data_IF_313389771567
#
_entry.id   IF_313389771567
#
_cell.length_a   1.000
_cell.length_b   1.000
_cell.length_c   1.000
_cell.angle_alpha   90.00
_cell.angle_beta   90.00
_cell.angle_gamma   90.00
#
_symmetry.space_group_name_H-M   'P 1'
#
loop_
_entity.id
_entity.type
_entity.pdbx_description
1 polymer ?
#
# COMPACT_ATOMS: atom_id res chain seq x y z
N UNK A 1 10.73 0.51 -27.22
CA UNK A 1 10.87 1.46 -26.35
C UNK A 1 11.70 1.11 -24.72
N UNK A 2 12.38 1.83 -24.39
CA UNK A 2 12.70 1.54 -23.18
C UNK A 2 11.90 1.18 -21.80
N UNK A 3 12.04 0.35 -21.05
CA UNK A 3 11.22 0.53 -19.67
C UNK A 3 11.03 1.71 -18.84
N UNK A 4 9.95 2.56 -18.26
CA UNK A 4 10.28 3.38 -17.73
C UNK A 4 9.73 3.01 -16.23
N UNK A 5 10.42 2.98 -15.59
CA UNK A 5 9.91 2.88 -14.09
C UNK A 5 9.04 3.64 -13.14
N UNK A 6 9.28 5.06 -13.87
CA UNK A 6 8.76 6.39 -13.60
C UNK A 6 7.45 6.81 -14.41
N UNK A 7 6.30 6.25 -14.86
CA UNK A 7 5.21 6.37 -15.65
C UNK A 7 4.51 8.12 -14.98
N UNK A 8 4.90 8.87 -15.57
CA UNK A 8 4.09 10.32 -15.44
C UNK A 8 2.96 10.85 -15.90
N UNK A 9 1.77 10.82 -15.71
CA UNK A 9 0.34 11.50 -16.42
C UNK A 9 0.47 12.97 -16.28
N UNK A 10 -0.41 14.10 -17.28
CA UNK A 10 -0.37 15.40 -16.97
C UNK A 10 -1.23 16.16 -16.00
N UNK A 11 -1.89 16.30 -15.54
CA UNK A 11 -2.71 17.34 -14.95
C UNK A 11 -3.54 18.04 -15.84
N UNK A 12 -4.94 17.53 -15.51
CA UNK A 12 -6.12 18.63 -15.96
C UNK A 12 -6.67 19.42 -15.25
N UNK A 13 -5.60 20.69 -15.85
CA UNK A 13 -5.94 22.00 -15.27
C UNK A 13 -5.24 22.26 -13.83
N UNK A 14 -4.80 23.67 -13.00
CA UNK A 14 -4.33 23.33 -11.85
C UNK A 14 -2.64 23.45 -12.41
N UNK A 15 -1.90 22.84 -10.82
CA UNK A 15 -0.30 22.48 -11.11
C UNK A 15 -0.17 21.80 -9.58
N UNK A 16 1.25 21.38 -9.41
CA UNK A 16 1.76 20.67 -8.55
C UNK A 16 2.32 21.62 -7.56
N UNK A 17 2.00 22.56 -6.31
CA UNK A 17 3.11 23.46 -5.03
C UNK A 17 3.70 22.85 -4.86
N UNK A 18 5.09 23.50 -4.08
CA UNK A 18 6.07 22.61 -3.92
C UNK A 18 6.66 23.76 -2.33
N UNK A 19 6.42 22.81 -1.17
CA UNK A 19 7.13 23.21 0.14
C UNK A 19 5.68 23.54 0.87
N UNK A 20 6.58 24.03 2.14
CA UNK A 20 5.35 24.76 3.16
C UNK A 20 5.43 26.00 3.58
N UNK A 21 6.02 26.58 2.33
CA UNK A 21 5.55 27.93 1.83
C UNK A 21 3.77 27.52 1.07
N UNK A 22 4.25 27.30 0.36
CA UNK A 22 2.72 26.96 -0.37
C UNK A 22 1.24 26.65 0.64
N UNK A 23 1.63 25.72 1.38
CA UNK A 23 0.77 25.29 2.08
C UNK A 23 0.42 26.56 3.28
N UNK A 24 1.11 27.25 3.41
CA UNK A 24 0.84 28.20 4.46
C UNK A 24 0.29 29.62 3.69
N UNK A 25 0.48 29.66 2.05
CA UNK A 25 -0.10 31.03 1.44
C UNK A 25 -1.73 30.14 1.06
N UNK A 26 -2.03 28.77 0.94
CA UNK A 26 -3.41 28.34 0.51
C UNK A 26 -4.15 28.43 2.10
N UNK A 27 -3.55 28.27 3.25
CA UNK A 27 -4.27 28.38 4.45
C UNK A 27 -4.25 30.45 4.24
N UNK A 28 -3.93 31.04 4.55
CA UNK A 28 -3.82 32.93 3.85
C UNK A 28 -4.99 32.87 2.97
N UNK A 29 -5.00 32.08 1.74
CA UNK A 29 -6.22 32.68 0.89
C UNK A 29 -7.88 31.86 1.27
N UNK A 30 -7.53 31.15 1.88
CA UNK A 30 -8.89 30.47 2.23
C UNK A 30 -9.31 30.89 3.18
N UNK A 31 -8.34 31.41 4.78
CA UNK A 31 -8.68 31.84 5.99
C UNK A 31 -9.79 30.66 6.42
N UNK A 32 -9.86 29.50 6.89
CA UNK A 32 -10.21 28.63 7.44
C UNK A 32 -10.30 28.68 9.00
N UNK A 33 -11.43 29.33 9.67
CA UNK A 33 -11.11 29.08 11.13
C UNK A 33 -10.85 27.67 11.93
N UNK A 34 -11.56 26.67 10.91
CA UNK A 34 -10.92 25.10 11.48
C UNK A 34 -10.58 24.34 10.12
N UNK A 35 -9.16 24.41 10.57
CA UNK A 35 -8.70 22.80 9.14
C UNK A 35 -8.33 22.09 9.90
N UNK A 36 -8.93 20.57 9.06
CA UNK A 36 -8.50 19.35 9.18
C UNK A 36 -7.79 18.86 8.31
N UNK A 37 -6.29 18.47 8.82
CA UNK A 37 -5.44 17.35 8.08
C UNK A 37 -5.08 16.10 8.59
N UNK A 38 -5.95 15.26 7.65
CA UNK A 38 -6.07 13.83 8.07
C UNK A 38 -4.76 13.45 7.30
N UNK A 39 -4.74 12.38 7.44
CA UNK A 39 -3.66 11.15 7.23
C UNK A 39 -3.07 10.26 7.77
N UNK A 40 -2.43 9.08 7.51
CA UNK A 40 -2.08 7.50 7.82
C UNK A 40 -1.06 7.77 9.59
N UNK A 41 -1.56 6.91 10.04
CA UNK A 41 -0.82 6.86 11.54
C UNK A 41 0.97 6.63 11.14
N UNK A 42 1.58 6.54 10.28
CA UNK A 42 2.64 6.18 9.68
C UNK A 42 3.18 7.37 9.39
N UNK A 43 3.12 8.81 9.53
CA UNK A 43 3.35 10.24 8.64
C UNK A 43 4.28 10.64 10.19
N UNK A 44 5.07 11.20 9.72
CA UNK A 44 5.94 12.01 10.97
C UNK A 44 5.18 13.36 11.27
N UNK A 45 3.86 13.18 11.96
CA UNK A 45 3.60 14.39 12.03
C UNK A 45 3.93 15.30 12.56
N UNK A 46 4.77 15.15 13.53
CA UNK A 46 5.60 16.59 14.18
C UNK A 46 6.62 16.95 13.70
N UNK A 47 7.36 16.27 12.39
CA UNK A 47 7.99 17.08 11.49
C UNK A 47 7.35 18.03 10.68
N UNK A 48 6.22 17.03 9.61
CA UNK A 48 5.11 18.24 9.17
C UNK A 48 4.63 19.78 9.65
N UNK A 49 4.05 19.47 10.93
CA UNK A 49 3.58 20.31 11.60
C UNK A 49 4.30 21.50 12.11
N UNK A 50 5.43 21.09 12.37
CA UNK A 50 6.82 22.11 12.42
C UNK A 50 6.93 22.85 11.48
N UNK A 51 7.34 22.22 10.16
CA UNK A 51 7.45 22.95 8.68
C UNK A 51 6.20 23.60 8.45
N UNK A 52 5.19 23.30 8.32
CA UNK A 52 3.74 24.05 8.12
C UNK A 52 3.30 25.44 9.19
N UNK A 53 4.11 25.21 10.79
CA UNK A 53 3.86 26.47 11.75
C UNK A 53 4.85 27.32 11.54
N UNK A 54 6.20 26.90 10.77
CA UNK A 54 6.73 27.70 11.06
C UNK A 54 6.97 28.96 9.67
N UNK A 55 6.34 27.89 8.47
CA UNK A 55 5.68 28.67 7.56
C UNK A 55 4.30 29.77 7.11
N UNK A 56 3.35 29.53 8.71
CA UNK A 56 2.40 30.16 9.02
C UNK A 56 2.64 31.37 10.37
N UNK A 57 4.20 30.97 10.61
CA UNK A 57 4.42 32.29 11.63
C UNK A 57 5.04 33.35 10.57
N UNK A 58 5.61 32.87 9.66
CA UNK A 58 6.54 34.38 8.85
C UNK A 58 5.09 34.54 7.74
N UNK A 59 3.95 34.66 7.96
CA UNK A 59 2.77 35.29 7.72
C UNK A 59 2.06 36.31 8.74
N UNK A 60 2.58 35.48 9.89
CA UNK A 60 1.90 36.51 11.26
C UNK A 60 0.57 35.76 11.41
N UNK A 61 0.40 34.53 10.80
CA UNK A 61 -0.58 33.58 11.22
C UNK A 61 -0.73 32.93 12.65
N UNK A 62 -1.36 33.41 13.63
CA UNK A 62 -1.74 32.38 15.31
C UNK A 62 -2.29 31.50 14.66
N UNK A 63 -1.78 30.60 15.22
CA UNK A 63 -2.16 28.82 15.28
C UNK A 63 -2.39 28.28 16.58
N UNK A 64 -3.76 27.85 16.67
CA UNK A 64 -3.92 26.38 17.68
C UNK A 64 -3.47 25.18 17.00
N UNK A 65 -3.33 24.53 17.65
CA UNK A 65 -3.08 23.21 17.18
C UNK A 65 -3.99 22.01 17.95
N UNK A 66 -4.45 20.98 17.81
CA UNK A 66 -5.55 20.45 17.93
C UNK A 66 -5.12 18.17 17.44
N UNK A 67 -4.65 17.87 18.22
CA UNK A 67 -3.90 16.48 18.42
C UNK A 67 -5.05 15.50 18.24
N UNK A 68 -6.06 15.32 17.29
CA UNK A 68 -6.95 14.26 17.04
C UNK A 68 -6.43 12.68 17.58
N UNK A 69 -5.14 12.39 17.24
CA UNK A 69 -4.60 11.13 17.93
C UNK A 69 -4.99 11.24 19.57
N UNK A 70 -5.14 12.04 20.15
CA UNK A 70 -5.68 12.52 21.77
C UNK A 70 -6.87 12.01 21.87
N UNK A 71 -7.93 12.13 20.98
CA UNK A 71 -8.86 11.27 20.91
C UNK A 71 -9.49 9.47 20.73
N UNK A 72 -8.75 9.32 20.25
CA UNK A 72 -8.45 7.54 19.80
C UNK A 72 -8.71 7.36 21.51
N UNK A 73 -9.54 6.00 21.22
CA UNK A 73 -9.70 4.91 22.28
C UNK A 73 -8.17 4.46 23.44
N UNK A 74 -7.87 3.78 24.21
CA UNK A 74 -6.84 3.29 25.05
C UNK A 74 -6.69 2.78 24.06
N UNK A 75 -5.10 2.08 23.80
CA UNK A 75 -4.21 1.15 23.07
C UNK A 75 -5.24 -0.34 23.22
N UNK A 76 -5.53 -0.52 24.93
CA UNK A 76 -6.56 -1.89 25.37
C UNK A 76 -7.90 -1.78 24.82
N UNK A 77 -8.07 -0.73 24.93
CA UNK A 77 -9.53 -0.57 24.07
C UNK A 77 -9.64 -0.81 22.64
N UNK A 78 -8.69 -0.09 21.90
CA UNK A 78 -8.76 -0.01 20.22
C UNK A 78 -8.44 -1.95 20.25
N UNK A 79 -7.16 -2.50 20.63
CA UNK A 79 -7.24 -4.22 20.45
C UNK A 79 -8.32 -4.47 20.95
N UNK A 80 -8.93 -4.54 21.43
CA UNK A 80 -10.65 -5.22 22.21
C UNK A 80 -11.54 -4.84 20.83
N UNK A 81 -11.62 -3.60 20.41
CA UNK A 81 -12.50 -3.12 19.34
C UNK A 81 -11.95 -4.29 18.14
N UNK A 82 -10.74 -4.46 18.43
CA UNK A 82 -10.32 -4.87 16.40
C UNK A 82 -10.01 -6.08 17.08
N UNK A 83 -10.24 -7.03 18.12
CA UNK A 83 -9.94 -8.54 18.73
C UNK A 83 -10.64 -9.89 17.42
N UNK A 84 -11.35 -9.11 16.61
CA UNK A 84 -12.23 -10.05 15.68
C UNK A 84 -11.11 -10.45 14.05
N UNK A 85 -10.26 -9.25 14.31
CA UNK A 85 -9.40 -9.42 13.00
C UNK A 85 -8.19 -10.19 13.87
N UNK A 86 -7.96 -10.59 14.33
CA UNK A 86 -6.79 -11.45 15.07
C UNK A 86 -6.84 -12.87 14.74
N UNK A 87 -6.12 -13.64 14.20
CA UNK A 87 -6.05 -14.87 13.73
C UNK A 87 -5.24 -15.88 15.28
N UNK A 88 -6.20 -16.56 15.81
CA UNK A 88 -5.45 -17.05 16.90
C UNK A 88 -3.78 -18.03 16.50
N UNK A 89 -3.15 -17.56 17.33
CA UNK A 89 -1.62 -18.05 16.84
C UNK A 89 -1.13 -17.89 15.76
N UNK A 90 -1.66 -17.09 15.08
CA UNK A 90 -1.33 -16.96 13.19
C UNK A 90 -0.33 -15.55 13.52
N UNK A 91 1.17 -15.56 13.49
CA UNK A 91 2.00 -14.28 13.19
C UNK A 91 2.09 -13.23 12.18
N UNK A 92 1.43 -13.75 10.99
CA UNK A 92 1.57 -13.36 9.68
C UNK A 92 -0.14 -12.70 9.15
N UNK A 93 -0.68 -13.27 9.08
CA UNK A 93 -2.19 -13.29 9.36
C UNK A 93 -3.02 -12.93 9.67
N UNK A 94 -4.12 -11.87 9.52
CA UNK A 94 -5.36 -12.11 10.08
C UNK A 94 -6.71 -11.68 9.43
N UNK A 95 -7.35 -11.29 10.12
CA UNK A 95 -8.73 -11.11 9.64
C UNK A 95 -9.21 -9.70 9.32
N UNK A 96 -9.87 -8.83 8.36
CA UNK A 96 -9.64 -7.84 7.59
C UNK A 96 -10.70 -6.95 8.96
N UNK A 97 -10.33 -5.98 9.49
CA UNK A 97 -11.30 -5.62 10.03
C UNK A 97 -12.36 -4.64 9.56
N UNK A 98 -13.72 -5.18 9.52
CA UNK A 98 -14.57 -4.22 8.64
C UNK A 98 -15.52 -2.89 9.27
N UNK A 99 -15.04 -2.79 10.36
CA UNK A 99 -15.27 -0.93 11.28
C UNK A 99 -14.73 -0.17 10.39
N UNK A 100 -15.32 1.26 11.17
CA UNK A 100 -14.62 2.30 10.19
C UNK A 100 -13.76 3.09 11.82
N UNK A 101 -12.70 4.11 10.63
CA UNK A 101 -12.14 4.44 11.65
C UNK A 101 -12.50 5.53 12.71
N UNK A 102 -13.42 6.03 13.12
CA UNK A 102 -14.93 6.56 14.04
C UNK A 102 -14.78 5.58 14.89
N UNK A 103 -15.21 4.12 14.90
CA UNK A 103 -15.13 3.23 16.01
C UNK A 103 -14.12 2.96 16.70
N UNK A 104 -12.66 3.25 16.55
CA UNK A 104 -11.40 3.35 16.91
C UNK A 104 -11.68 5.02 18.29
N UNK A 105 -12.11 6.08 18.39
CA UNK A 105 -11.97 7.05 19.17
C UNK A 105 -13.09 6.96 20.07
N UNK A 106 -12.92 7.40 21.36
CA UNK A 106 -13.92 7.60 22.39
C UNK A 106 -14.51 8.70 22.50
N UNK A 107 -13.99 10.03 22.86
CA UNK A 107 -15.10 11.41 22.50
C UNK A 107 -13.68 12.32 21.39
N UNK A 108 -14.70 12.61 20.42
CA UNK A 108 -13.95 13.85 19.55
C UNK A 108 -14.07 14.78 20.01
N UNK A 109 -12.74 15.30 20.34
CA UNK A 109 -12.56 16.70 20.94
C UNK A 109 -13.00 17.63 20.15
N UNK A 110 -13.86 18.81 20.52
CA UNK A 110 -14.18 19.87 19.10
C UNK A 110 -13.03 20.80 18.99
N UNK A 111 -13.22 21.39 18.01
CA UNK A 111 -11.98 22.71 17.50
C UNK A 111 -12.08 23.58 18.58
N UNK A 112 -11.34 23.92 19.06
CA UNK A 112 -11.42 24.86 20.14
C UNK A 112 -9.53 25.62 20.36
N UNK A 113 -9.72 27.04 20.10
CA UNK A 113 -8.21 27.94 20.37
C UNK A 113 -9.13 28.95 20.19
N UNK A 114 -9.75 29.79 21.40
CA UNK A 114 -10.42 31.05 21.45
C UNK A 114 -9.37 32.12 20.84
N UNK A 115 -7.85 32.54 20.77
CA UNK A 115 -7.02 33.74 20.82
C UNK A 115 -6.58 33.43 19.68
N UNK A 116 -6.67 31.77 18.47
CA UNK A 116 -5.79 31.92 17.53
C UNK A 116 -6.75 32.43 16.26
N UNK A 117 -5.83 32.78 15.27
CA UNK A 117 -6.41 32.86 13.49
C UNK A 117 -7.40 31.94 13.30
N UNK A 118 -6.60 30.59 12.96
CA UNK A 118 -6.98 29.06 12.72
C UNK A 118 -6.73 28.39 14.14
N UNK A 119 -7.68 26.92 14.10
CA UNK A 119 -7.33 26.03 14.46
C UNK A 119 -7.16 24.74 13.06
N UNK A 120 -5.87 24.16 13.54
CA UNK A 120 -5.47 22.86 12.99
C UNK A 120 -5.47 21.59 13.49
N UNK A 121 -6.98 20.91 13.22
CA UNK A 121 -7.09 19.54 14.00
C UNK A 121 -6.01 18.69 12.95
N UNK A 122 -5.26 17.90 13.75
CA UNK A 122 -4.47 16.77 12.62
C UNK A 122 -4.21 15.77 13.10
N UNK A 123 -3.17 14.73 12.34
CA UNK A 123 -3.59 13.15 12.54
C UNK A 123 -4.80 12.62 12.17
N UNK A 124 -4.77 10.92 11.75
CA UNK A 124 -5.98 10.22 11.36
C UNK A 124 -6.99 10.37 12.08
N UNK A 125 -8.18 10.45 11.60
CA UNK A 125 -8.99 10.40 12.10
C UNK A 125 -9.68 12.50 12.25
N UNK A 126 -8.69 13.60 12.06
CA UNK A 126 -9.45 14.71 11.81
C UNK A 126 -10.17 14.85 11.25
N UNK A 127 -10.80 14.48 10.29
CA UNK A 127 -11.86 14.98 9.73
C UNK A 127 -13.03 14.62 9.74
N UNK A 128 -13.47 13.70 10.95
CA UNK A 128 -13.93 13.08 11.85
C UNK A 128 -14.79 14.39 13.18
N UNK A 129 -13.96 15.52 13.05
CA UNK A 129 -13.79 16.67 13.35
C UNK A 129 -14.60 18.09 12.82
N UNK A 130 -15.12 18.52 13.35
CA UNK A 130 -16.15 19.98 12.51
C UNK A 130 -15.21 20.78 12.07
N UNK A 131 -15.07 21.06 10.86
CA UNK A 131 -14.38 21.59 10.01
C UNK A 131 -14.46 22.49 8.83
N UNK A 132 -13.66 23.52 7.98
CA UNK A 132 -14.03 24.19 7.46
C UNK A 132 -13.35 24.02 5.29
N UNK A 133 -12.08 23.68 6.31
CA UNK A 133 -11.70 23.44 5.03
C UNK A 133 -10.54 21.79 5.67
N UNK A 134 -10.80 21.05 4.46
CA UNK A 134 -10.01 19.64 4.59
C UNK A 134 -9.12 19.37 3.92
N UNK A 135 -8.25 18.66 4.53
CA UNK A 135 -6.85 18.69 3.44
C UNK A 135 -6.27 17.21 4.10
N UNK A 136 -5.82 16.04 2.82
CA UNK A 136 -5.17 15.07 3.33
C UNK A 136 -4.22 14.81 3.06
N UNK A 137 -3.01 14.81 3.85
CA UNK A 137 -1.46 14.86 3.87
C UNK A 137 -1.04 13.42 3.96
N UNK A 138 -0.93 12.30 3.02
CA UNK A 138 -0.92 10.93 2.04
C UNK A 138 1.06 10.60 2.42
N UNK A 139 1.29 9.09 2.70
CA UNK A 139 2.52 8.41 2.80
C UNK A 139 2.06 7.37 1.60
N UNK A 140 2.93 7.36 0.79
CA UNK A 140 2.76 6.18 0.21
C UNK A 140 2.74 4.81 1.08
N UNK A 141 2.46 3.60 0.21
CA UNK A 141 1.96 2.66 1.61
C UNK A 141 3.55 1.45 1.85
N UNK A 142 3.92 1.87 0.28
CA UNK A 142 5.36 1.25 0.71
C UNK A 142 6.16 1.93 1.58
N UNK A 143 6.09 3.28 1.71
CA UNK A 143 6.54 3.84 2.80
C UNK A 143 6.52 3.84 4.29
N UNK A 144 5.00 3.55 4.28
CA UNK A 144 4.58 3.41 5.60
C UNK A 144 5.29 1.75 6.16
N UNK A 145 4.80 0.65 5.33
CA UNK A 145 5.22 -0.68 5.45
C UNK A 145 7.12 -0.60 6.04
N UNK A 146 7.70 0.41 5.16
CA UNK A 146 9.08 -0.26 5.04
C UNK A 146 9.70 1.16 6.79
N UNK A 147 8.74 1.76 7.57
CA UNK A 147 8.68 2.66 8.47
C UNK A 147 8.45 1.65 9.48
N UNK A 148 7.39 1.08 9.61
CA UNK A 148 7.29 0.09 10.54
C UNK A 148 7.75 -1.28 10.61
N UNK A 149 8.53 -2.02 9.65
CA UNK A 149 9.70 -2.74 9.66
C UNK A 149 11.23 -2.12 10.13
N UNK A 150 11.37 -0.86 10.04
CA UNK A 150 12.56 -0.44 10.81
C UNK A 150 11.84 -0.14 12.20
N UNK A 151 10.73 -0.30 12.54
CA UNK A 151 10.67 0.35 13.69
C UNK A 151 10.32 1.58 13.81
N UNK A 152 10.13 2.07 12.97
CA UNK A 152 10.40 4.40 13.04
C UNK A 152 8.87 4.78 12.94
N UNK A 153 7.58 3.51 12.69
CA UNK A 153 6.44 3.88 12.37
C UNK A 153 5.96 2.77 13.65
N UNK A 154 4.49 3.24 14.18
CA UNK A 154 3.39 2.74 15.20
C UNK A 154 2.49 2.47 14.57
N UNK A 155 1.45 1.62 14.60
CA UNK A 155 0.04 1.14 14.53
C UNK A 155 -0.63 2.01 14.80
N UNK A 156 -1.84 2.67 13.91
CA UNK A 156 -3.05 3.12 14.78
C UNK A 156 -3.35 3.66 15.85
N UNK A 157 -3.33 4.40 16.58
CA UNK A 157 -3.69 4.21 17.99
C UNK A 157 -2.58 3.76 19.29
N UNK A 158 -1.39 3.16 18.48
CA UNK A 158 -0.60 2.59 19.64
C UNK A 158 0.48 2.95 20.29
N UNK A 159 0.86 3.45 21.39
CA UNK A 159 1.66 3.99 21.77
C UNK A 159 3.33 4.92 21.30
N UNK A 160 3.30 5.54 21.98
CA UNK A 160 4.68 6.05 20.55
C UNK A 160 5.79 5.20 21.22
N UNK A 161 6.59 4.98 20.58
CA UNK A 161 7.75 3.92 20.93
C UNK A 161 7.43 2.60 20.33
N UNK A 162 6.27 1.97 20.56
CA UNK A 162 6.20 0.70 20.63
C UNK A 162 6.02 0.24 18.66
N UNK A 163 6.70 -0.47 18.65
CA UNK A 163 6.87 -1.37 17.16
C UNK A 163 5.76 -1.34 16.64
N UNK A 164 5.38 -1.34 16.22
CA UNK A 164 4.50 -1.21 14.52
C UNK A 164 4.40 -3.15 14.27
N UNK A 165 3.27 -3.52 13.89
CA UNK A 165 3.61 -5.14 12.83
C UNK A 165 2.79 -4.82 11.77
N UNK A 166 3.27 -5.58 10.56
CA UNK A 166 2.87 -5.62 9.32
C UNK A 166 1.42 -6.22 9.42
N UNK A 167 1.07 -7.36 10.04
CA UNK A 167 -0.09 -7.83 10.08
C UNK A 167 -1.08 -6.95 10.64
N UNK A 168 -0.74 -6.14 11.69
CA UNK A 168 -2.01 -5.12 12.11
C UNK A 168 -2.33 -4.28 10.63
N UNK A 169 -1.01 -3.69 10.19
CA UNK A 169 -0.53 -2.62 9.48
C UNK A 169 -1.91 -3.39 7.99
N UNK A 170 -1.62 -3.85 7.62
CA UNK A 170 -2.66 -5.20 6.69
C UNK A 170 -4.09 -5.14 6.99
N UNK A 171 -4.08 -5.60 7.93
CA UNK A 171 -5.64 -6.30 8.56
C UNK A 171 -6.43 -5.22 9.49
N UNK A 172 -5.99 -4.09 9.66
CA UNK A 172 -6.92 -3.27 10.50
C UNK A 172 -6.33 -1.92 10.22
N UNK A 173 -5.13 -1.38 10.03
CA UNK A 173 -4.79 0.45 9.71
C UNK A 173 -5.40 0.21 8.27
N UNK A 174 -4.51 -0.45 7.47
CA UNK A 174 -4.95 0.12 5.72
C UNK A 174 -6.39 -0.29 5.53
N UNK A 175 -6.96 -1.08 5.99
CA UNK A 175 -8.28 -1.00 5.59
C UNK A 175 -9.37 -0.39 6.18
N UNK A 176 -9.23 0.38 7.19
CA UNK A 176 -9.92 1.42 7.79
C UNK A 176 -9.67 3.00 7.37
N UNK A 177 -8.18 3.04 7.53
CA UNK A 177 -7.49 4.21 7.08
C UNK A 177 -8.01 4.06 5.01
N UNK A 178 -7.50 3.29 4.82
CA UNK A 178 -7.98 3.15 2.68
C UNK A 178 -9.95 3.90 2.84
N UNK A 179 -10.32 3.34 3.52
CA UNK A 179 -12.00 3.29 3.84
C UNK A 179 -11.96 5.24 3.79
N UNK A 180 -11.96 5.32 5.05
CA UNK A 180 -11.77 6.58 5.48
C UNK A 180 -11.59 7.54 4.37
N UNK A 181 -10.06 7.72 3.89
CA UNK A 181 -9.72 8.00 3.09
C UNK A 181 -10.30 8.15 1.47
N UNK A 182 -11.07 7.11 1.24
CA UNK A 182 -12.55 7.41 0.24
C UNK A 182 -13.24 7.98 0.38
N UNK A 183 -14.01 8.03 1.10
CA UNK A 183 -14.90 8.88 1.86
C UNK A 183 -14.63 10.43 1.67
N UNK A 184 -13.51 10.68 2.38
CA UNK A 184 -12.79 11.94 2.34
C UNK A 184 -12.68 12.63 0.94
N UNK A 185 -12.64 11.71 -0.20
CA UNK A 185 -12.10 12.39 -1.65
C UNK A 185 -13.12 13.10 -2.42
N UNK A 186 -14.19 13.24 -2.45
CA UNK A 186 -15.14 14.04 -2.95
C UNK A 186 -15.25 15.22 -2.37
N UNK A 187 -14.85 15.78 -0.88
CA UNK A 187 -14.70 17.00 -0.61
C UNK A 187 -13.50 17.31 -0.06
N UNK A 188 -12.17 16.60 -0.65
CA UNK A 188 -10.56 16.97 -0.28
C UNK A 188 -10.66 18.48 -1.25
N UNK A 189 -10.26 19.48 -0.30
CA UNK A 189 -9.93 21.11 -0.71
C UNK A 189 -8.76 20.56 -1.33
N UNK A 190 -7.62 20.27 -0.32
CA UNK A 190 -5.81 19.94 -0.90
C UNK A 190 -5.50 18.62 -0.15
N UNK A 191 -4.85 17.80 -1.67
CA UNK A 191 -4.07 16.67 -1.24
C UNK A 191 -2.63 16.86 -1.23
N UNK A 192 -1.61 16.06 -0.21
CA UNK A 192 -0.18 16.54 -0.08
C UNK A 192 0.43 15.31 0.52
N UNK A 193 1.34 15.29 -0.72
CA UNK A 193 2.05 13.99 -0.39
C UNK A 193 3.34 14.25 0.44
N UNK A 194 3.81 13.19 0.92
CA UNK A 194 4.47 13.42 1.96
C UNK A 194 6.17 11.90 1.87
N UNK A 195 5.77 11.54 0.59
CA UNK A 195 7.13 10.98 0.08
C UNK A 195 8.37 11.20 0.29
N UNK A 196 8.30 12.63 0.27
CA UNK A 196 9.62 13.72 0.54
C UNK A 196 9.04 15.00 1.87
N UNK A 197 9.51 13.91 3.06
CA UNK A 197 8.75 15.23 4.40
C UNK A 197 9.26 16.46 4.03
N UNK A 198 10.67 16.53 3.89
CA UNK A 198 11.00 18.28 3.52
C UNK A 198 10.40 18.62 2.45
N UNK A 199 10.09 18.22 1.70
CA UNK A 199 9.67 19.21 0.46
C UNK A 199 8.09 18.82 -0.08
N UNK A 200 7.08 18.69 0.85
CA UNK A 200 5.70 18.13 0.85
C UNK A 200 5.34 18.82 -0.98
N UNK A 201 4.49 17.74 -1.58
CA UNK A 201 4.18 18.41 -2.78
C UNK A 201 2.77 18.42 -2.34
N UNK A 202 1.83 19.08 -3.26
CA UNK A 202 0.20 19.72 -2.52
C UNK A 202 -0.12 19.61 -4.04
N UNK A 203 -1.34 19.17 -4.35
CA UNK A 203 -2.27 19.31 -5.30
C UNK A 203 -4.14 19.43 -4.92
N UNK A 204 -4.84 20.80 -5.23
CA UNK A 204 -5.73 21.47 -5.01
C UNK A 204 -6.72 20.12 -5.56
N UNK A 205 -7.59 20.00 -4.70
CA UNK A 205 -8.78 18.96 -5.11
C UNK A 205 -9.54 18.33 -6.03
N UNK A 206 -9.80 19.70 -6.33
CA UNK A 206 -10.73 20.21 -7.72
C UNK A 206 -9.77 19.32 -9.11
N UNK A 207 -8.73 19.55 -9.03
CA UNK A 207 -7.55 19.84 -9.68
C UNK A 207 -7.30 17.44 -10.01
N UNK A 208 -7.42 17.19 -8.59
CA UNK A 208 -7.04 15.63 -8.59
C UNK A 208 -7.75 15.07 -8.89
N UNK A 209 -8.96 15.41 -8.55
CA UNK A 209 -10.66 14.78 -8.91
C UNK A 209 -10.54 14.69 -10.49
N UNK A 210 -10.32 15.86 -10.91
CA UNK A 210 -10.18 16.08 -12.56
C UNK A 210 -9.33 15.08 -13.05
N UNK A 211 -8.14 15.13 -12.71
CA UNK A 211 -7.00 14.39 -13.05
C UNK A 211 -7.28 13.20 -13.01
N UNK A 212 -7.81 12.77 -11.84
CA UNK A 212 -8.30 11.43 -11.73
C UNK A 212 -9.30 10.56 -12.73
N UNK A 213 -10.28 11.44 -13.01
CA UNK A 213 -11.38 11.24 -13.86
C UNK A 213 -10.81 10.93 -16.02
N UNK A 214 -9.85 12.15 -15.91
CA UNK A 214 -9.17 12.01 -17.68
C UNK A 214 -8.28 10.99 -17.42
N UNK A 215 -7.59 10.41 -16.79
CA UNK A 215 -6.39 9.16 -16.46
C UNK A 215 -7.71 7.71 -16.88
N UNK A 216 -8.46 7.97 -15.99
CA UNK A 216 -9.16 6.61 -15.99
C UNK A 216 -10.30 6.43 -17.16
N UNK A 217 -10.10 7.69 -18.61
CA UNK A 217 -10.44 7.42 -19.55
C UNK A 217 -9.35 6.66 -20.88
N UNK A 218 -8.07 6.54 -20.50
CA UNK A 218 -7.13 6.10 -21.01
C UNK A 218 -6.27 5.06 -20.26
N UNK A 219 -5.86 3.93 -21.18
CA UNK A 219 -4.54 3.28 -21.04
C UNK A 219 -3.28 3.93 -19.80
N UNK A 220 -3.23 3.35 -18.87
CA UNK A 220 -1.89 3.56 -17.93
C UNK A 220 -1.29 2.89 -17.16
N UNK A 221 -0.22 2.92 -16.78
CA UNK A 221 0.86 2.14 -15.94
C UNK A 221 0.69 2.59 -14.39
N UNK A 222 0.95 2.30 -13.42
CA UNK A 222 1.32 2.59 -11.86
C UNK A 222 2.48 2.70 -11.91
N UNK A 223 2.99 3.32 -10.99
CA UNK A 223 4.62 3.36 -10.47
C UNK A 223 4.77 1.73 -9.92
N UNK A 224 5.85 1.46 -10.76
CA UNK A 224 6.04 0.35 -10.18
C UNK A 224 7.09 0.23 -8.54
N UNK A 225 6.97 -0.69 -7.83
CA UNK A 225 8.42 -0.64 -6.95
C UNK A 225 9.02 -1.75 -6.91
N UNK A 226 10.35 -1.74 -6.29
CA UNK A 226 11.21 -2.72 -6.58
C UNK A 226 11.78 -2.88 -5.42
N UNK A 227 11.89 -5.05 -4.79
CA UNK A 227 12.07 -5.28 -3.66
C UNK A 227 13.17 -5.91 -3.36
N UNK A 228 13.71 -6.02 -2.38
CA UNK A 228 15.32 -7.45 -2.24
C UNK A 228 14.30 -8.37 -1.57
N UNK A 229 15.07 -9.73 -1.56
CA UNK A 229 14.26 -11.01 -1.49
C UNK A 229 15.02 -11.88 -0.99
N UNK A 230 14.79 -13.11 -0.29
CA UNK A 230 16.30 -13.67 0.21
C UNK A 230 16.47 -14.84 -1.38
N UNK A 231 15.65 -15.02 -2.30
CA UNK A 231 15.82 -15.83 -3.19
C UNK A 231 15.79 -14.52 -4.83
N UNK A 232 15.99 -13.50 -4.18
CA UNK A 232 16.05 -12.55 -5.45
C UNK A 232 17.10 -12.41 -6.24
N UNK A 233 17.11 -12.29 -7.73
CA UNK A 233 18.29 -12.40 -8.76
C UNK A 233 18.51 -11.12 -9.17
N UNK A 234 19.47 -10.79 -10.53
CA UNK A 234 19.90 -9.76 -11.16
C UNK A 234 19.52 -9.11 -12.25
N UNK A 235 18.68 -10.04 -12.59
CA UNK A 235 17.61 -9.92 -13.99
C UNK A 235 17.60 -8.08 -14.60
N UNK A 236 16.82 -7.63 -13.50
CA UNK A 236 15.79 -6.77 -13.58
C UNK A 236 16.96 -5.34 -13.06
N UNK A 237 17.86 -5.61 -12.04
CA UNK A 237 19.17 -4.93 -12.34
C UNK A 237 19.81 -4.85 -13.77
N UNK A 238 19.82 -5.55 -14.35
CA UNK A 238 20.89 -6.14 -15.77
C UNK A 238 19.90 -5.83 -16.79
N UNK A 239 19.35 -6.01 -16.95
CA UNK A 239 18.04 -6.19 -18.33
C UNK A 239 17.07 -5.17 -18.01
N UNK A 240 16.44 -4.89 -16.85
CA UNK A 240 15.59 -3.44 -17.33
C UNK A 240 16.34 -2.23 -16.34
N UNK A 241 17.62 -2.02 -16.19
CA UNK A 241 18.65 -1.25 -15.54
C UNK A 241 17.74 -0.52 -14.55
N UNK A 242 17.70 -1.16 -13.71
CA UNK A 242 16.88 -0.84 -12.10
C UNK A 242 17.90 -0.32 -11.70
N UNK A 243 18.56 0.70 -11.21
CA UNK A 243 19.41 1.23 -10.05
C UNK A 243 18.80 1.28 -8.49
N UNK A 244 19.89 0.25 -7.85
CA UNK A 244 19.45 0.05 -6.42
C UNK A 244 21.03 0.08 -5.93
N UNK A 245 21.08 0.24 -4.33
CA UNK A 245 22.06 0.03 -3.52
C UNK A 245 21.59 -1.61 -2.80
N UNK A 246 20.05 -2.19 -2.85
CA UNK A 246 19.79 -3.60 -2.43
C UNK A 246 20.75 -4.54 -3.23
N UNK A 247 21.21 -5.48 -2.74
CA UNK A 247 22.08 -6.69 -2.92
C UNK A 247 21.67 -7.26 -4.56
N UNK A 248 19.95 -7.40 -4.48
CA UNK A 248 19.30 -7.93 -5.10
C UNK A 248 18.36 -7.42 -5.72
N UNK A 249 17.68 -7.80 -6.51
CA UNK A 249 15.71 -7.41 -6.60
C UNK A 249 14.81 -9.12 -6.55
N UNK A 250 13.84 -9.39 -5.73
CA UNK A 250 13.24 -10.33 -6.26
C UNK A 250 11.95 -9.73 -6.71
N UNK A 251 11.51 -8.87 -6.37
CA UNK A 251 9.99 -8.13 -7.16
C UNK A 251 9.86 -6.91 -7.84
N UNK A 252 9.31 -6.95 -8.77
CA UNK A 252 9.13 -5.76 -9.48
C UNK A 252 7.63 -5.89 -9.30
N UNK A 253 6.93 -4.70 -8.26
CA UNK A 253 5.52 -4.68 -8.01
C UNK A 253 4.93 -3.53 -9.13
N UNK A 254 4.27 -4.22 -10.37
CA UNK A 254 4.22 -3.57 -11.44
C UNK A 254 2.70 -3.08 -11.14
N UNK A 255 1.80 -3.87 -11.03
CA UNK A 255 0.27 -3.17 -10.62
C UNK A 255 0.01 -4.25 -9.03
N UNK A 256 -0.68 -3.79 -8.13
CA UNK A 256 -1.23 -3.98 -7.05
C UNK A 256 -1.44 -3.09 -6.28
N UNK A 257 -3.30 -2.89 -6.97
CA UNK A 257 -3.87 -1.56 -6.80
C UNK A 257 -3.84 -1.38 -5.26
N UNK A 258 -3.71 -1.88 -3.69
CA UNK A 258 -4.07 -1.24 -2.91
C UNK A 258 -3.05 -0.90 -2.32
N UNK A 259 -1.54 -0.89 -3.05
CA UNK A 259 -0.43 -0.72 -2.88
C UNK A 259 0.45 0.45 -3.40
N UNK A 260 -0.22 0.49 -5.29
CA UNK A 260 0.28 0.93 -6.38
C UNK A 260 0.44 2.59 -5.99
N UNK A 261 1.22 3.31 -6.56
CA UNK A 261 0.91 4.83 -7.03
C UNK A 261 0.71 5.25 -8.41
N UNK A 262 0.12 6.54 -8.28
CA UNK A 262 0.21 7.00 -9.95
C UNK A 262 0.83 8.40 -9.06
N UNK A 263 1.96 8.67 -10.70
CA UNK A 263 2.52 10.08 -10.78
C UNK A 263 1.17 10.96 -11.32
N UNK A 264 1.16 12.19 -10.97
CA UNK A 264 0.56 12.69 -11.45
C UNK A 264 1.66 14.59 -11.78
N UNK A 265 1.78 14.82 -12.87
CA UNK A 265 2.42 15.73 -12.76
C UNK A 265 3.41 15.48 -13.50
N UNK A 266 4.30 16.73 -14.49
CA UNK A 266 5.51 16.33 -15.50
C UNK A 266 6.60 16.51 -14.26
N UNK A 267 7.06 17.76 -13.90
CA UNK A 267 8.13 17.95 -13.50
C UNK A 267 8.69 17.35 -12.40
N UNK A 268 7.52 17.84 -11.21
CA UNK A 268 7.90 17.62 -9.65
C UNK A 268 6.37 16.71 -9.66
N UNK A 269 6.27 15.58 -9.85
CA UNK A 269 4.82 14.63 -9.95
C UNK A 269 4.51 14.62 -8.14
N UNK A 270 3.01 14.57 -8.18
CA UNK A 270 2.39 14.13 -6.43
C UNK A 270 2.62 12.59 -6.68
N UNK A 271 2.34 12.02 -5.63
CA UNK A 271 2.40 10.35 -5.72
C UNK A 271 1.10 9.91 -5.47
N UNK A 272 -0.15 9.55 -5.87
CA UNK A 272 -1.37 9.55 -5.52
C UNK A 272 -1.79 8.23 -5.72
N UNK A 273 -2.10 7.20 -4.24
CA UNK A 273 -2.52 5.85 -4.49
C UNK A 273 -3.47 5.70 -5.60
N UNK A 274 -3.51 4.31 -6.12
CA UNK A 274 -4.05 3.92 -7.35
C UNK A 274 -5.75 3.27 -6.27
N UNK A 275 -5.58 3.13 -5.04
CA UNK A 275 -7.03 2.92 -4.82
C UNK A 275 -7.76 4.41 -4.62
N UNK A 276 -7.28 5.47 -4.60
CA UNK A 276 -8.30 6.78 -4.92
C UNK A 276 -8.94 6.61 -6.40
N UNK A 277 -7.74 6.60 -7.59
CA UNK A 277 -8.70 6.40 -8.54
C UNK A 277 -9.67 5.40 -8.60
N UNK A 278 -9.71 4.22 -8.01
CA UNK A 278 -10.46 3.29 -8.06
C UNK A 278 -11.63 3.89 -7.09
N UNK A 279 -11.91 4.69 -6.43
CA UNK A 279 -12.65 5.14 -5.54
C UNK A 279 -13.18 6.57 -6.08
N UNK A 280 -13.24 7.34 -6.91
CA UNK A 280 -13.01 7.68 -7.83
C UNK A 280 -14.25 7.63 -9.38
N UNK A 281 -13.26 6.60 -9.74
CA UNK A 281 -13.65 6.48 -11.57
C UNK A 281 -13.70 4.46 -11.51
N UNK A 282 -13.67 3.79 -10.15
CA UNK A 282 -13.94 2.52 -10.50
C UNK A 282 -15.01 1.83 -11.46
N UNK A 283 -15.98 1.98 -11.15
CA UNK A 283 -16.71 2.15 -12.94
C UNK A 283 -16.46 2.53 -14.27
N UNK A 284 -15.70 3.33 -14.28
CA UNK A 284 -15.36 3.53 -15.12
C UNK A 284 -14.28 3.49 -16.04
N UNK A 285 -13.18 2.83 -15.00
CA UNK A 285 -12.22 1.73 -15.13
C UNK A 285 -12.84 -0.01 -15.44
N UNK A 286 -13.45 -0.51 -14.38
CA UNK A 286 -13.98 -1.54 -14.42
C UNK A 286 -15.17 -1.70 -15.38
N UNK A 287 -15.49 -0.87 -15.77
CA UNK A 287 -17.18 -1.01 -16.13
C UNK A 287 -18.46 -1.30 -14.86
N UNK A 288 -19.67 -1.06 -15.04
CA UNK A 288 -20.62 -1.36 -14.31
C UNK A 288 -20.51 -2.51 -13.27
N UNK A 289 -20.72 -3.65 -14.22
CA UNK A 289 -20.54 -5.24 -13.84
C UNK A 289 -19.68 -5.69 -12.73
N UNK A 290 -18.27 -5.43 -13.19
CA UNK A 290 -17.16 -5.48 -12.25
C UNK A 290 -16.73 -4.64 -11.01
N UNK A 291 -17.42 -3.59 -11.86
CA UNK A 291 -17.52 -2.93 -9.97
C UNK A 291 -18.34 -2.91 -9.06
N UNK A 292 -19.53 -3.49 -9.57
CA UNK A 292 -20.51 -3.97 -8.31
C UNK A 292 -20.32 -5.50 -7.88
N UNK A 293 -19.34 -6.07 -8.59
CA UNK A 293 -18.25 -7.49 -8.29
C UNK A 293 -17.47 -7.46 -6.96
N UNK A 294 -16.60 -6.33 -7.09
CA UNK A 294 -15.40 -6.14 -6.98
C UNK A 294 -15.16 -4.75 -6.19
N UNK A 295 -16.57 -3.89 -6.39
CA UNK A 295 -15.83 -2.59 -5.64
C UNK A 295 -14.71 -1.65 -6.19
N UNK A 296 -13.78 -1.08 -5.27
CA UNK A 296 -12.74 -0.44 -5.23
C UNK A 296 -11.70 -1.49 -5.47
N UNK A 297 -11.54 -2.75 -5.43
CA UNK A 297 -10.45 -3.66 -5.96
C UNK A 297 -10.70 -3.67 -7.33
N UNK A 298 -9.06 -3.78 -7.75
CA UNK A 298 -8.72 -4.16 -9.35
C UNK A 298 -8.82 -5.51 -9.21
N UNK A 299 -9.10 -6.52 -10.26
CA UNK A 299 -9.33 -7.79 -9.80
C UNK A 299 -8.01 -8.45 -10.75
N UNK A 300 -7.31 -7.48 -11.04
CA UNK A 300 -5.92 -8.33 -11.19
C UNK A 300 -5.06 -7.41 -10.59
N UNK A 301 -3.31 -8.23 -10.39
CA UNK A 301 -2.71 -7.80 -10.45
C UNK A 301 -1.18 -8.33 -11.31
N UNK A 302 -0.31 -8.18 -10.89
CA UNK A 302 0.75 -8.40 -11.78
C UNK A 302 2.46 -7.86 -11.18
N UNK A 303 3.07 -8.64 -11.26
CA UNK A 303 4.36 -8.17 -10.69
C UNK A 303 5.87 -9.20 -11.41
N UNK A 304 7.12 -9.33 -11.70
CA UNK A 304 8.25 -9.76 -12.13
C UNK A 304 7.99 -10.48 -11.00
N UNK A 305 8.70 -11.93 -10.71
CA UNK A 305 9.46 -12.52 -10.12
C UNK A 305 11.16 -13.12 -10.79
N UNK A 306 11.97 -12.03 -9.84
CA UNK A 306 13.46 -12.86 -10.59
C UNK A 306 14.21 -13.36 -9.26
N UNK A 307 14.35 -14.46 -10.24
CA UNK A 307 15.36 -15.84 -9.41
C UNK A 307 16.54 -15.96 -10.52
N UNK A 308 16.73 -15.11 -11.31
CA UNK A 308 18.03 -14.74 -12.56
C UNK A 308 19.41 -15.03 -11.25
N UNK A 309 20.46 -15.87 -10.84
CA UNK A 309 21.16 -15.76 -10.07
C UNK A 309 21.39 -15.72 -8.83
N UNK A 310 19.58 -16.05 -8.39
CA UNK A 310 19.32 -16.20 -6.88
C UNK A 310 18.40 -17.77 -6.27
N UNK A 311 17.72 -17.66 -6.09
CA UNK A 311 17.33 -19.02 -4.99
C UNK A 311 16.07 -19.83 -5.91
N UNK A 312 15.77 -20.60 -5.08
CA UNK A 312 14.31 -21.10 -5.56
C UNK A 312 13.23 -19.87 -4.91
N UNK A 313 12.10 -19.69 -5.44
CA UNK A 313 11.34 -19.19 -4.92
C UNK A 313 10.79 -20.13 -3.58
N UNK A 314 10.30 -19.22 -2.73
CA UNK A 314 9.22 -19.87 -1.44
C UNK A 314 8.39 -20.90 -2.31
N UNK A 315 7.96 -21.82 -1.47
CA UNK A 315 7.28 -23.01 -1.87
C UNK A 315 5.49 -22.54 -1.30
N UNK A 316 4.74 -21.78 -2.32
CA UNK A 316 3.51 -22.17 -2.06
C UNK A 316 1.77 -22.22 -2.38
N UNK A 317 1.10 -22.25 -1.84
CA UNK A 317 -0.19 -22.10 -2.18
C UNK A 317 -1.12 -21.66 -1.78
N UNK A 318 -1.94 -20.85 -2.76
CA UNK A 318 -2.74 -19.76 -2.81
C UNK A 318 -4.17 -20.35 -1.86
N UNK A 319 -5.08 -19.86 -0.72
CA UNK A 319 -6.17 -20.42 -0.03
C UNK A 319 -7.52 -20.25 -1.50
N UNK A 320 -8.10 -21.21 -1.05
CA UNK A 320 -10.04 -21.17 -1.93
C UNK A 320 -10.44 -20.21 -1.16
N UNK A 321 -11.47 -19.46 -2.37
CA UNK A 321 -12.39 -18.23 -2.48
C UNK A 321 -12.88 -18.52 -1.06
N UNK A 322 -13.53 -19.85 -0.77
CA UNK A 322 -14.52 -20.48 0.47
C UNK A 322 -13.20 -19.66 1.52
N UNK A 323 -11.81 -20.13 1.82
CA UNK A 323 -11.05 -20.47 3.31
C UNK A 323 -10.61 -18.67 2.93
N UNK A 324 -10.43 -17.94 2.24
CA UNK A 324 -10.42 -16.24 1.75
C UNK A 324 -11.36 -15.49 2.53
N UNK A 325 -12.83 -15.87 2.63
CA UNK A 325 -13.86 -14.90 3.03
C UNK A 325 -13.81 -15.23 4.32
N UNK A 326 -13.92 -16.81 4.67
CA UNK A 326 -14.41 -17.49 5.80
C UNK A 326 -13.27 -16.85 7.46
N UNK A 327 -11.86 -17.50 6.62
CA UNK A 327 -10.98 -16.91 7.22
C UNK A 327 -10.76 -15.02 7.07
N UNK A 328 -10.14 -15.25 5.96
CA UNK A 328 -9.71 -13.79 6.25
C UNK A 328 -10.59 -12.30 5.86
N UNK A 329 -11.67 -12.33 5.80
CA UNK A 329 -12.67 -11.53 4.95
C UNK A 329 -12.86 -11.34 3.70
N UNK A 330 -11.80 -12.09 2.90
CA UNK A 330 -11.69 -10.79 1.58
C UNK A 330 -12.85 -11.98 0.46
N UNK A 331 -13.81 -11.24 -0.20
CA UNK A 331 -14.31 -11.80 -1.16
C UNK A 331 -13.90 -12.62 -2.49
N UNK A 332 -12.73 -12.63 -2.30
CA UNK A 332 -11.69 -12.94 -3.65
C UNK A 332 -10.69 -13.62 -3.05
N UNK A 333 -10.11 -15.10 -4.22
CA UNK A 333 -9.39 -15.61 -4.16
C UNK A 333 -8.12 -15.11 -5.34
N UNK A 334 -7.35 -15.98 -4.96
CA UNK A 334 -5.90 -15.79 -5.79
C UNK A 334 -5.83 -16.93 -7.06
N UNK A 335 -6.24 -16.57 -7.80
CA UNK A 335 -5.92 -17.88 -9.09
C UNK A 335 -4.31 -16.59 -9.64
N UNK A 336 -3.50 -17.86 -10.16
CA UNK A 336 -2.33 -16.94 -10.40
C UNK A 336 -2.03 -17.82 -11.74
N UNK A 337 -1.07 -16.97 -12.89
CA UNK A 337 -0.56 -17.47 -13.62
C UNK A 337 0.86 -16.93 -13.57
N UNK A 338 1.91 -17.99 -14.20
CA UNK A 338 3.20 -17.35 -14.32
C UNK A 338 3.41 -17.46 -16.09
N UNK A 339 3.73 -16.83 -16.61
CA UNK A 339 3.98 -16.60 -18.06
C UNK A 339 5.53 -16.62 -17.60
N UNK A 340 6.71 -17.20 -18.30
CA UNK A 340 7.68 -17.19 -18.32
C UNK A 340 8.61 -16.46 -19.49
N UNK A 341 8.67 -14.76 -18.86
CA UNK A 341 9.60 -13.87 -19.64
C UNK A 341 10.86 -14.31 -20.26
N UNK A 342 11.48 -15.02 -19.03
CA UNK A 342 13.15 -15.58 -19.76
C UNK A 342 13.57 -16.71 -18.94
N UNK A 343 14.83 -17.09 -18.76
CA UNK A 343 14.56 -18.39 -18.18
C UNK A 343 16.19 -19.22 -19.04
N UNK A 344 17.04 -19.14 -17.78
CA UNK A 344 18.20 -20.10 -18.32
C UNK A 344 17.91 -21.50 -18.85
N UNK A 345 18.97 -22.64 -19.59
CA UNK A 345 18.84 -23.71 -19.84
C UNK A 345 18.87 -24.90 -18.41
N UNK A 346 17.94 -25.46 -18.52
CA UNK A 346 17.23 -26.03 -17.02
C UNK A 346 16.67 -25.69 -16.18
N UNK A 347 16.33 -24.20 -16.23
CA UNK A 347 15.16 -23.75 -15.24
C UNK A 347 14.12 -24.56 -15.33
N UNK A 348 13.55 -24.20 -14.08
CA UNK A 348 12.09 -25.41 -13.81
C UNK A 348 11.00 -24.56 -13.00
N UNK A 349 10.11 -25.14 -13.33
CA UNK A 349 8.59 -24.40 -12.32
C UNK A 349 8.29 -25.73 -11.57
N UNK A 350 8.08 -25.63 -10.60
CA UNK A 350 7.23 -26.68 -9.58
C UNK A 350 5.78 -26.29 -9.59
N UNK A 351 4.93 -27.42 -9.84
CA UNK A 351 3.40 -26.85 -9.93
C UNK A 351 2.87 -27.81 -9.28
N UNK A 352 2.17 -28.42 -8.42
CA UNK A 352 1.38 -29.40 -8.45
C UNK A 352 2.00 -29.99 -7.51
N UNK A 353 1.63 -31.23 -6.73
CA UNK A 353 1.95 -32.11 -5.54
C UNK A 353 1.94 -33.65 -6.77
N UNK A 354 3.20 -33.79 -6.23
CA UNK A 354 3.33 -35.66 -6.85
C UNK A 354 1.87 -36.49 -6.55
N UNK A 355 1.50 -37.45 -7.27
CA UNK A 355 0.58 -38.18 -6.84
C UNK A 355 1.28 -39.51 -5.43
N UNK A 356 2.26 -39.60 -5.46
CA UNK A 356 3.20 -40.34 -4.38
C UNK A 356 4.09 -39.68 -3.33
N UNK A 357 2.91 -38.63 -3.44
CA UNK A 357 3.77 -37.57 -2.37
C UNK A 357 3.33 -37.70 -0.73
N UNK A 358 4.09 -37.86 -0.05
CA UNK A 358 3.79 -38.46 1.28
C UNK A 358 3.44 -36.43 1.83
N UNK A 359 2.39 -36.28 2.50
CA UNK A 359 2.02 -34.89 2.89
C UNK A 359 2.44 -35.22 4.01
N UNK A 360 3.07 -35.80 5.19
CA UNK A 360 2.78 -36.12 6.53
C UNK A 360 4.46 -35.21 6.59
N UNK A 361 5.52 -36.58 5.70
CA UNK A 361 6.86 -36.26 5.27
C UNK A 361 6.65 -34.80 4.89
N UNK A 362 6.00 -33.98 4.06
CA UNK A 362 6.62 -33.12 3.36
C UNK A 362 6.00 -31.76 4.52
N UNK A 363 5.08 -32.05 5.14
CA UNK A 363 4.84 -30.93 6.02
C UNK A 363 5.94 -30.97 7.43
N UNK A 364 6.29 -31.69 8.04
CA UNK A 364 7.64 -32.26 8.97
C UNK A 364 8.58 -31.66 8.25
N UNK A 365 9.22 -31.75 7.29
CA UNK A 365 10.50 -30.83 6.56
C UNK A 365 10.25 -29.70 5.92
N UNK A 366 8.77 -29.06 5.99
CA UNK A 366 8.85 -27.50 5.51
C UNK A 366 8.67 -27.07 6.88
N UNK A 367 8.09 -27.49 8.25
CA UNK A 367 8.40 -26.78 9.62
C UNK A 367 9.85 -27.09 9.87
N UNK A 368 10.66 -28.21 9.64
CA UNK A 368 11.87 -28.47 9.59
C UNK A 368 12.78 -27.32 8.43
N UNK A 369 12.45 -26.85 7.77
CA UNK A 369 12.98 -25.81 6.76
C UNK A 369 12.73 -24.12 7.30
N UNK A 370 11.82 -24.13 8.36
CA UNK A 370 11.92 -22.51 9.06
C UNK A 370 13.05 -22.22 9.50
N UNK A 371 13.59 -23.51 10.27
CA UNK A 371 14.86 -23.04 11.25
C UNK A 371 15.70 -22.69 9.95
N UNK A 372 17.12 -21.50 9.98
CA UNK A 372 18.33 -21.50 8.88
C UNK A 372 19.11 -22.63 8.65
N UNK A 373 18.80 -22.34 7.46
CA UNK A 373 20.15 -23.79 6.65
C UNK A 373 19.60 -24.86 7.00
N UNK A 374 18.48 -25.36 7.30
CA UNK A 374 17.84 -26.11 6.47
C UNK A 374 17.01 -26.33 5.16
N UNK A 375 17.24 -27.16 4.27
CA UNK A 375 16.63 -26.95 2.75
C UNK A 375 15.20 -27.67 2.66
N UNK A 376 14.49 -27.36 2.12
CA UNK A 376 13.43 -28.57 1.50
C UNK A 376 14.08 -28.49 -0.17
N UNK A 377 13.78 -29.97 -0.26
CA UNK A 377 14.18 -30.44 -1.82
C UNK A 377 12.34 -30.07 -2.12
N UNK A 378 12.26 -29.22 -2.66
CA UNK A 378 10.59 -29.21 -4.22
C UNK A 378 10.59 -30.67 -4.73
N UNK A 379 11.27 -31.21 -5.13
CA UNK A 379 11.60 -32.51 -6.54
C UNK A 379 10.85 -33.54 -5.44
N UNK A 380 11.48 -33.40 -4.06
CA UNK A 380 10.69 -34.84 -3.71
C UNK A 380 9.49 -34.90 -3.62
N UNK A 381 8.47 -33.79 -3.48
CA UNK A 381 7.27 -33.49 -3.59
C UNK A 381 6.01 -32.78 -4.12
N UNK A 382 7.11 -31.92 -5.06
CA UNK A 382 5.98 -31.10 -6.17
C UNK A 382 6.60 -31.83 -7.53
N UNK A 383 5.60 -31.43 -8.59
CA UNK A 383 5.82 -31.89 -9.92
C UNK A 383 6.51 -31.33 -10.52
N UNK A 384 7.64 -31.12 -11.32
CA UNK A 384 8.47 -30.70 -12.08
C UNK A 384 8.33 -30.14 -13.60
N UNK A 385 8.47 -29.03 -13.74
CA UNK A 385 8.31 -29.05 -15.52
C UNK A 385 9.44 -27.60 -15.93
N UNK A 386 9.68 -28.03 -17.06
CA UNK A 386 10.61 -27.34 -17.64
C UNK A 386 10.15 -25.69 -18.24
N UNK A 387 10.57 -24.62 -17.30
CA UNK A 387 10.82 -23.46 -17.78
C UNK A 387 10.91 -22.95 -19.22
N UNK A 388 10.07 -23.13 -20.18
CA UNK A 388 9.70 -22.89 -21.40
C UNK A 388 9.49 -21.21 -21.69
N UNK A 389 10.46 -19.98 -22.24
CA UNK A 389 10.38 -18.93 -22.18
C UNK A 389 9.49 -18.40 -23.00
N UNK A 390 8.33 -18.10 -22.92
CA UNK A 390 6.95 -17.63 -22.92
C UNK A 390 5.62 -18.31 -23.31
N UNK A 391 6.38 -19.63 -22.40
CA UNK A 391 5.14 -20.65 -21.65
C UNK A 391 4.42 -19.99 -20.35
N UNK A 392 2.83 -20.09 -20.51
CA UNK A 392 2.24 -19.80 -19.49
C UNK A 392 2.05 -20.93 -18.68
N UNK A 393 2.06 -20.74 -17.27
CA UNK A 393 1.42 -21.76 -16.54
C UNK A 393 1.00 -21.39 -16.16
N UNK A 394 -0.76 -22.03 -15.41
CA UNK A 394 -2.20 -21.90 -14.70
C UNK A 394 -1.86 -22.00 -13.39
N UNK A 395 -1.99 -21.94 -12.26
CA UNK A 395 -1.71 -22.13 -11.02
C UNK A 395 -3.47 -21.53 -10.68
N UNK A 396 -4.38 -22.65 -10.53
CA UNK A 396 -5.33 -22.23 -9.38
C UNK A 396 -5.38 -22.20 -8.05
N UNK A 397 -5.94 -21.37 -7.52
CA UNK A 397 -6.35 -21.32 -5.76
C UNK A 397 -6.27 -22.99 -5.17
N UNK A 398 -4.67 -23.28 -4.36
CA UNK A 398 -4.67 -24.64 -3.60
C UNK A 398 -3.72 -25.43 -4.40
N UNK A 399 -3.47 -25.28 -6.00
CA UNK A 399 -2.14 -25.62 -6.09
C UNK A 399 -0.87 -25.75 -5.20
N UNK A 400 -0.58 -26.25 -4.74
CA UNK A 400 1.09 -26.27 -4.66
C UNK A 400 1.85 -25.70 -5.71
N UNK A 401 2.87 -24.22 -5.50
CA UNK A 401 3.62 -24.04 -6.37
C UNK A 401 5.23 -23.39 -5.73
N UNK A 402 5.94 -23.30 -7.01
CA UNK A 402 7.47 -22.27 -6.81
C UNK A 402 8.17 -22.41 -8.23
N UNK A 403 8.47 -20.99 -8.53
CA UNK A 403 9.24 -20.68 -9.25
C UNK A 403 10.85 -21.38 -9.22
N UNK A 404 11.37 -22.16 -9.62
CA UNK A 404 12.61 -22.38 -10.11
C UNK A 404 13.86 -21.25 -9.41
N UNK A 405 15.21 -21.56 -9.31
CA UNK A 405 16.14 -21.13 -9.87
C UNK A 405 16.37 -20.33 -11.44
N UNK A 406 17.04 -19.24 -11.42
CA UNK A 406 17.29 -18.56 -13.05
C UNK A 406 15.80 -18.63 -14.07
N UNK A 407 14.86 -18.35 -13.41
CA UNK A 407 13.80 -17.79 -14.24
C UNK A 407 13.25 -16.24 -13.77
N UNK A 408 12.71 -15.63 -15.03
CA UNK A 408 12.18 -14.44 -14.95
C UNK A 408 10.50 -14.79 -14.94
N UNK A 409 9.56 -14.68 -14.37
CA UNK A 409 8.48 -14.55 -14.10
C UNK A 409 7.51 -13.62 -14.22
N UNK A 410 6.94 -12.98 -15.01
CA UNK A 410 5.32 -12.39 -14.85
C UNK A 410 4.21 -13.19 -14.22
N UNK A 411 3.99 -13.07 -12.96
CA UNK A 411 2.60 -13.38 -11.93
C UNK A 411 1.57 -12.37 -12.62
N UNK A 412 0.59 -13.01 -13.09
CA UNK A 412 -0.50 -12.44 -12.95
C UNK A 412 -1.73 -13.34 -12.33
#
# INVERSE_FOLDING_TARGET
MSYDPSPRYPLTGGRVENGFGALADAIVRTRPRALAIDGPAALSWEGFLAGLSAGLAERDVKTALVDARRSLASWEEIQRRTAASILPGDPVFGRIFEGSLADLFDELAPASGADADIVVIFGPGSALVAHDVLWYADLPKWQSLAGVRRGEAGNLGQPVGAAGSEQRLLFVDWPVLGRHKQELLPRLDLYIDLSEPEAPRSLDGNTLRRSLHELAGRPFRTRPTFFPGPWGGQWLRDVLGISTTAPNLAWSYELITPESGILLGADDPIEVGFELLMAAEGERVLGAELAARFGVSFPIRFDYLDTFGGGHLSIQCHPTEEYMRDTFGLPYTQHETYYVVDAKPGAEIFLGLREDADLEAFRVEATRAEDPGLELDPERYLQTHPAVQHRLYLIPAGAVHASGVDNLVLEI
#
